data_IF_932652775129
#
_entry.id   IF_932652775129
#
_cell.length_a   1.000
_cell.length_b   1.000
_cell.length_c   1.000
_cell.angle_alpha   90.00
_cell.angle_beta   90.00
_cell.angle_gamma   90.00
#
_symmetry.space_group_name_H-M   'P 1'
#
loop_
_entity.id
_entity.type
_entity.pdbx_description
1 polymer ?
#
# COMPACT_ATOMS: atom_id res chain seq x y z
N UNK A 1 -13.14 -7.55 -9.92
CA UNK A 1 -13.82 -8.57 -9.83
C UNK A 1 -15.39 -8.31 -10.31
N UNK A 2 -16.39 -9.37 -10.19
CA UNK A 2 -17.59 -8.94 -10.32
C UNK A 2 -18.42 -7.97 -9.51
N UNK A 3 -19.71 -7.05 -9.66
CA UNK A 3 -20.03 -6.71 -8.57
C UNK A 3 -19.20 -5.50 -7.90
N UNK A 4 -18.83 -5.23 -8.36
CA UNK A 4 -17.36 -4.32 -7.08
C UNK A 4 -18.06 -2.77 -7.43
N UNK A 5 -18.48 -2.59 -8.52
CA UNK A 5 -19.27 -0.96 -8.99
C UNK A 5 -20.29 -1.03 -7.41
N UNK A 6 -21.08 -2.14 -6.90
CA UNK A 6 -21.94 -2.54 -6.45
C UNK A 6 -21.84 -1.95 -4.74
N UNK A 7 -20.32 -2.24 -4.80
CA UNK A 7 -20.10 -2.34 -3.35
C UNK A 7 -19.01 -3.78 -3.06
N UNK A 8 -18.23 -3.99 -3.92
CA UNK A 8 -17.01 -4.94 -3.85
C UNK A 8 -17.60 -6.33 -3.68
N UNK A 9 -19.24 -6.94 -3.90
CA UNK A 9 -19.82 -7.91 -3.81
C UNK A 9 -18.81 -8.98 -3.80
N UNK A 10 -18.41 -9.04 -5.38
CA UNK A 10 -18.05 -10.00 -5.98
C UNK A 10 -16.81 -10.85 -5.19
N UNK A 11 -15.75 -10.01 -4.79
CA UNK A 11 -14.46 -10.15 -4.24
C UNK A 11 -14.79 -10.18 -2.69
N UNK A 12 -15.95 -9.45 -1.94
CA UNK A 12 -16.13 -10.31 -0.84
C UNK A 12 -16.60 -11.20 -0.42
N UNK A 13 -17.80 -11.75 -1.58
CA UNK A 13 -18.69 -12.88 -0.91
C UNK A 13 -17.59 -13.85 -1.56
N UNK A 14 -16.68 -14.04 -2.32
CA UNK A 14 -15.47 -14.91 -2.58
C UNK A 14 -14.29 -14.64 -1.17
N UNK A 15 -13.88 -13.75 -0.88
CA UNK A 15 -13.29 -13.89 0.49
C UNK A 15 -14.38 -14.60 1.64
N UNK A 16 -15.32 -14.27 1.85
CA UNK A 16 -16.11 -14.62 3.00
C UNK A 16 -16.45 -16.31 2.85
N UNK A 17 -16.69 -17.07 1.33
CA UNK A 17 -16.27 -18.27 1.04
C UNK A 17 -15.05 -19.03 1.17
N UNK A 18 -14.34 -18.64 1.09
CA UNK A 18 -12.92 -19.09 0.92
C UNK A 18 -12.41 -18.33 2.14
N UNK A 19 -12.86 -17.51 3.57
CA UNK A 19 -12.04 -17.19 4.73
C UNK A 19 -11.01 -18.05 5.35
N UNK A 20 -11.23 -19.70 5.38
CA UNK A 20 -10.53 -20.53 6.24
C UNK A 20 -9.73 -20.81 5.93
N UNK A 21 -9.67 -20.80 3.79
CA UNK A 21 -8.12 -21.27 2.96
C UNK A 21 -7.47 -20.02 2.83
N UNK A 22 -8.04 -19.14 2.84
CA UNK A 22 -7.34 -17.44 3.03
C UNK A 22 -6.31 -17.27 4.05
N UNK A 23 -6.99 -17.38 4.95
CA UNK A 23 -5.83 -17.10 6.38
C UNK A 23 -5.24 -17.72 6.40
N UNK A 24 -5.05 -19.16 6.06
CA UNK A 24 -4.24 -20.29 6.42
C UNK A 24 -2.77 -20.06 5.26
N UNK A 25 -3.43 -19.81 4.29
CA UNK A 25 -2.60 -20.02 3.20
C UNK A 25 -2.07 -18.71 2.32
N UNK A 26 -2.73 -17.62 2.23
CA UNK A 26 -3.02 -16.45 0.97
C UNK A 26 -1.25 -15.65 1.76
N UNK A 27 -0.58 -15.53 1.16
CA UNK A 27 0.50 -14.74 1.21
C UNK A 27 0.34 -13.47 0.86
N UNK A 28 -0.05 -12.70 -0.11
CA UNK A 28 -0.65 -11.49 -0.24
C UNK A 28 -1.48 -11.22 -1.43
N UNK A 29 -2.15 -10.19 -1.55
CA UNK A 29 -3.03 -10.00 -2.38
C UNK A 29 -2.77 -8.85 -3.12
N UNK A 30 -2.88 -8.71 -4.73
CA UNK A 30 -2.28 -8.07 -5.82
C UNK A 30 -3.35 -7.41 -6.38
N UNK A 31 -3.69 -6.04 -6.08
CA UNK A 31 -5.00 -5.60 -7.06
C UNK A 31 -4.38 -4.29 -8.22
N UNK A 32 -5.37 -4.79 -8.93
CA UNK A 32 -5.12 -3.76 -10.42
C UNK A 32 -6.52 -3.38 -10.58
N UNK A 33 -6.98 -2.59 -10.40
CA UNK A 33 -8.41 -1.83 -11.23
C UNK A 33 -8.76 -1.30 -12.35
N UNK A 34 -8.40 0.09 -12.04
CA UNK A 34 -8.40 1.16 -13.19
C UNK A 34 -6.25 1.25 -12.98
N UNK A 35 -5.87 1.35 -13.97
CA UNK A 35 -4.23 0.53 -13.66
C UNK A 35 -3.68 2.08 -14.52
N UNK A 36 -4.58 2.73 -15.52
CA UNK A 36 -3.86 3.85 -15.61
C UNK A 36 -4.60 5.08 -15.77
N UNK A 37 -4.28 6.14 -14.97
CA UNK A 37 -5.11 7.36 -15.06
C UNK A 37 -4.38 8.41 -15.53
N UNK A 38 -2.74 8.20 -15.74
CA UNK A 38 -1.94 9.17 -15.92
C UNK A 38 -0.50 8.52 -16.18
N UNK A 39 0.70 9.20 -16.30
CA UNK A 39 1.87 8.26 -16.24
C UNK A 39 2.31 8.04 -15.06
N UNK A 40 2.09 8.78 -13.79
CA UNK A 40 2.85 8.93 -12.47
C UNK A 40 2.35 7.69 -11.26
N UNK A 41 3.37 7.03 -11.33
CA UNK A 41 3.13 5.60 -9.77
C UNK A 41 2.45 6.31 -9.01
N UNK A 42 1.35 5.91 -8.43
CA UNK A 42 0.16 6.47 -6.85
C UNK A 42 -0.29 4.75 -6.09
N UNK A 43 0.89 4.30 -5.83
CA UNK A 43 0.02 2.96 -5.40
C UNK A 43 -0.18 3.07 -4.13
N UNK A 44 -1.06 2.24 -3.09
CA UNK A 44 -1.07 1.87 -1.62
C UNK A 44 -1.15 0.13 -1.77
N UNK A 45 -0.21 0.47 -0.23
CA UNK A 45 -0.09 -0.77 -0.14
C UNK A 45 -0.43 -1.47 1.83
N UNK A 46 -0.08 -2.70 2.01
CA UNK A 46 -0.16 -2.73 3.31
C UNK A 46 1.60 -2.49 3.31
N UNK A 47 1.62 -1.87 4.66
CA UNK A 47 3.29 -1.66 5.45
C UNK A 47 4.40 -2.37 5.08
N UNK A 48 4.23 -4.18 5.32
CA UNK A 48 4.35 -5.05 5.33
C UNK A 48 5.04 -5.41 3.90
N UNK A 49 4.42 -4.66 2.84
CA UNK A 49 4.47 -4.92 1.57
C UNK A 49 5.31 -3.88 0.48
N UNK A 50 5.21 -2.86 1.66
CA UNK A 50 5.66 -1.59 0.89
C UNK A 50 7.18 -1.11 0.24
N UNK A 51 8.42 -2.03 1.16
CA UNK A 51 9.43 -2.11 0.70
C UNK A 51 9.37 -2.98 -0.99
N UNK A 52 8.80 -4.11 -0.85
CA UNK A 52 9.03 -5.01 -1.93
C UNK A 52 8.48 -4.32 -3.60
N UNK A 53 7.41 -3.49 -2.91
CA UNK A 53 6.70 -2.95 -3.92
C UNK A 53 7.92 -1.84 -4.75
N UNK A 54 8.96 -0.85 -4.07
CA UNK A 54 9.86 0.05 -4.46
C UNK A 54 11.27 -1.20 -4.95
N UNK A 55 11.68 -2.13 -4.51
CA UNK A 55 12.67 -2.94 -4.98
C UNK A 55 12.16 -3.03 -6.17
N UNK A 56 10.92 -3.96 -6.82
CA UNK A 56 10.51 -4.42 -7.67
C UNK A 56 10.10 -3.06 -9.35
N UNK A 57 10.24 -1.84 -8.59
CA UNK A 57 10.10 -0.68 -9.28
C UNK A 57 11.47 -0.29 -10.05
N UNK A 58 12.55 -0.65 -9.36
CA UNK A 58 13.86 -0.26 -10.12
C UNK A 58 14.24 -1.46 -11.14
N UNK A 59 13.13 -2.52 -11.07
CA UNK A 59 13.88 -3.38 -12.42
C UNK A 59 12.65 -2.78 -13.69
N UNK A 60 11.95 -2.21 -13.45
CA UNK A 60 11.08 -1.38 -14.38
C UNK A 60 11.59 -0.61 -15.25
N UNK A 61 11.85 -0.78 -17.00
CA UNK A 61 12.36 0.29 -17.12
C UNK A 61 11.55 1.29 -17.75
N UNK A 62 11.64 2.62 -17.34
CA UNK A 62 10.34 3.67 -17.73
C UNK A 62 11.09 4.78 -18.58
N UNK A 63 10.32 5.01 -19.25
CA UNK A 63 11.26 6.46 -20.42
C UNK A 63 12.54 6.16 -20.68
N UNK A 64 13.61 7.27 -19.93
CA UNK A 64 14.78 6.61 -19.84
C UNK A 64 15.92 6.32 -18.86
N UNK A 65 14.87 5.90 -18.24
CA UNK A 65 15.21 5.31 -16.45
C UNK A 65 14.60 4.13 -15.97
N UNK A 66 14.47 4.12 -14.76
CA UNK A 66 13.23 2.99 -13.99
C UNK A 66 11.83 4.08 -13.54
N UNK A 67 11.08 2.87 -13.27
CA UNK A 67 9.73 3.50 -12.64
C UNK A 67 10.19 4.24 -11.05
N UNK A 68 11.53 3.33 -10.78
CA UNK A 68 11.60 3.77 -9.32
C UNK A 68 11.89 5.30 -9.19
N UNK A 69 13.13 5.57 -10.38
CA UNK A 69 13.57 7.11 -10.39
C UNK A 69 12.57 8.17 -10.49
N UNK A 70 11.68 7.58 -12.07
CA UNK A 70 10.51 8.30 -12.01
C UNK A 70 9.94 8.73 -10.92
N UNK A 71 9.15 8.19 -10.16
CA UNK A 71 8.54 8.09 -9.12
C UNK A 71 9.05 9.10 -7.78
N UNK A 72 10.35 8.71 -7.69
CA UNK A 72 10.72 9.83 -6.88
C UNK A 72 10.99 11.36 -7.62
N UNK A 73 11.54 11.60 -8.96
CA UNK A 73 11.52 12.93 -9.19
C UNK A 73 10.04 13.33 -9.12
N UNK A 74 9.14 12.22 -9.78
CA UNK A 74 7.35 13.05 -9.19
C UNK A 74 7.16 13.48 -7.85
N UNK A 75 7.59 12.59 -6.72
CA UNK A 75 7.54 12.76 -5.60
C UNK A 75 8.18 13.85 -4.72
N UNK A 76 9.67 14.15 -5.19
CA UNK A 76 10.43 15.77 -5.35
C UNK A 76 9.09 16.92 -5.76
N UNK A 77 8.75 16.73 -6.82
CA UNK A 77 7.97 17.82 -8.06
C UNK A 77 7.43 18.09 -6.84
N UNK A 78 6.03 17.08 -6.42
CA UNK A 78 4.94 17.24 -5.75
C UNK A 78 5.26 17.93 -4.38
N UNK A 79 5.84 17.07 -3.50
CA UNK A 79 6.23 17.60 -1.80
C UNK A 79 7.23 18.44 -1.70
N UNK A 80 8.44 18.76 -2.84
CA UNK A 80 9.40 19.45 -2.18
C UNK A 80 10.45 18.48 -1.36
N UNK A 81 10.12 17.16 -1.33
CA UNK A 81 11.18 16.22 -0.41
C UNK A 81 11.65 15.23 -1.55
N UNK A 82 13.33 15.15 -1.62
CA UNK A 82 13.91 14.32 -2.38
C UNK A 82 14.05 13.19 -0.61
N UNK A 83 13.48 12.06 -0.80
CA UNK A 83 13.08 11.15 -0.10
C UNK A 83 12.78 9.52 -1.00
N UNK A 84 12.76 8.70 -0.27
CA UNK A 84 12.28 7.30 -0.51
C UNK A 84 10.52 7.52 -1.16
N UNK A 85 10.30 7.46 -2.07
CA UNK A 85 8.79 7.37 -2.42
C UNK A 85 7.81 7.15 -1.22
N UNK A 86 6.67 8.22 -0.94
CA UNK A 86 5.86 7.60 -0.35
C UNK A 86 4.63 6.76 -0.48
N UNK A 87 4.43 5.61 -0.05
CA UNK A 87 3.46 4.61 -0.70
C UNK A 87 2.41 5.16 0.75
N UNK A 88 1.49 5.12 0.20
CA UNK A 88 -0.39 5.19 1.20
C UNK A 88 -0.73 4.19 1.60
N UNK A 89 -1.81 4.24 2.89
CA UNK A 89 -2.18 3.15 3.30
C UNK A 89 -3.49 2.71 2.26
N UNK A 90 -3.59 0.85 2.19
CA UNK A 90 -4.60 0.77 1.62
C UNK A 90 -6.45 1.34 1.77
N UNK A 91 -6.65 2.29 1.58
CA UNK A 91 -8.22 2.63 1.86
C UNK A 91 -9.33 1.30 1.45
N UNK A 92 -10.72 1.83 1.31
CA UNK A 92 -11.39 0.41 0.96
C UNK A 92 -11.82 0.95 -0.62
N UNK A 93 -11.68 1.40 -1.79
CA UNK A 93 -11.97 1.72 -2.69
C UNK A 93 -11.87 0.66 -3.97
N UNK A 94 -11.44 -0.21 -3.70
CA UNK A 94 -11.38 -1.66 -4.59
C UNK A 94 -11.18 -2.64 -3.74
N UNK A 95 -11.32 -3.92 -4.67
CA UNK A 95 -11.40 -5.18 -4.30
C UNK A 95 -10.61 -5.77 -3.56
N UNK A 96 -9.19 -5.50 -3.12
CA UNK A 96 -8.33 -5.90 -2.04
C UNK A 96 -9.06 -5.29 -0.48
N UNK A 97 -10.32 -4.60 -0.38
CA UNK A 97 -10.58 -4.29 1.10
C UNK A 97 -10.82 -5.81 1.67
N UNK A 98 -11.63 -6.43 1.17
CA UNK A 98 -12.02 -7.48 1.81
C UNK A 98 -10.63 -8.55 2.17
N UNK A 99 -9.97 -8.57 1.05
CA UNK A 99 -8.67 -9.21 1.98
C UNK A 99 -8.04 -8.79 2.94
N UNK A 100 -7.85 -7.18 2.63
CA UNK A 100 -6.86 -6.70 3.94
C UNK A 100 -7.61 -5.83 5.16
N UNK A 101 -9.07 -5.88 5.05
CA UNK A 101 -9.15 -5.71 6.20
C UNK A 101 -10.36 -6.69 6.75
N UNK A 102 -10.81 -7.46 6.53
CA UNK A 102 -11.62 -8.75 7.18
C UNK A 102 -11.03 -9.77 7.01
N UNK A 103 -10.12 -10.50 5.98
CA UNK A 103 -9.24 -11.34 6.21
C UNK A 103 -7.58 -11.29 6.38
N UNK A 104 -7.59 -10.25 7.07
CA UNK A 104 -6.34 -9.80 7.07
C UNK A 104 -4.97 -9.83 6.03
N UNK A 105 -5.17 -10.12 4.89
CA UNK A 105 -4.29 -10.79 4.56
C UNK A 105 -3.75 -9.40 3.87
N UNK A 106 -2.01 -8.90 3.43
CA UNK A 106 -1.47 -8.29 3.17
C UNK A 106 -1.70 -7.85 1.43
N UNK A 107 -2.01 -6.62 1.45
CA UNK A 107 -2.46 -6.28 0.33
C UNK A 107 -1.81 -5.47 -0.82
N UNK A 108 -1.67 -5.18 -1.83
CA UNK A 108 -1.14 -3.50 -2.72
C UNK A 108 -2.06 -3.68 -3.68
N UNK A 109 -2.05 -2.62 -4.08
CA UNK A 109 -2.96 -1.93 -5.20
C UNK A 109 -2.01 -0.79 -6.14
N UNK A 110 -1.88 -1.86 -7.36
CA UNK A 110 -1.29 -0.83 -8.27
C UNK A 110 -2.09 -0.17 -9.38
N UNK A 111 -1.53 2.04 -9.29
CA UNK A 111 -2.37 2.57 -9.82
C UNK A 111 -1.26 3.09 -10.51
N UNK A 112 -1.53 4.07 -11.60
CA UNK A 112 -0.71 5.21 -12.16
C UNK A 112 -2.06 6.24 -11.94
N UNK A 113 -1.41 7.57 -12.16
CA UNK A 113 -2.20 8.97 -11.69
C UNK A 113 -1.79 10.27 -12.68
N UNK A 114 -2.81 10.85 -12.90
CA UNK A 114 -2.12 12.01 -13.41
C UNK A 114 -1.28 13.01 -12.71
N UNK A 115 -1.55 14.25 -12.81
CA UNK A 115 -0.45 15.11 -12.28
C UNK A 115 -1.35 15.65 -11.02
N UNK A 116 -1.22 15.08 -10.04
CA UNK A 116 -1.50 15.77 -8.72
C UNK A 116 -1.57 17.35 -8.89
N UNK A 117 -0.68 18.12 -8.66
CA UNK A 117 -0.12 19.15 -8.42
C UNK A 117 -0.45 19.60 -10.16
N UNK A 118 -0.17 19.18 -10.80
CA UNK A 118 -0.82 20.21 -12.53
C UNK A 118 -2.62 20.83 -12.07
N UNK A 119 -3.43 18.85 -12.12
CA UNK A 119 -4.79 19.20 -11.94
C UNK A 119 -5.08 19.01 -10.34
N UNK A 120 -5.88 19.44 -9.59
CA UNK A 120 -5.90 19.65 -8.51
C UNK A 120 -7.60 19.13 -8.65
N UNK A 121 -7.37 17.73 -8.86
CA UNK A 121 -8.53 17.20 -9.18
C UNK A 121 -8.58 15.74 -8.05
N UNK A 122 -9.98 15.33 -8.09
CA UNK A 122 -10.39 14.47 -7.31
C UNK A 122 -10.28 12.83 -7.70
N UNK A 123 -10.65 12.99 -9.14
CA UNK A 123 -10.11 12.07 -10.34
C UNK A 123 -9.96 12.35 -11.80
N UNK A 124 -9.83 11.14 -12.60
CA UNK A 124 -10.04 12.08 -13.80
C UNK A 124 -11.74 11.94 -14.42
N UNK A 125 -11.54 12.75 -15.14
CA UNK A 125 -12.80 13.67 -15.36
C UNK A 125 -14.22 12.62 -16.12
N UNK A 126 -13.32 11.50 -16.92
CA UNK A 126 -14.37 10.90 -17.61
C UNK A 126 -15.08 9.45 -16.60
N UNK A 127 -14.28 9.39 -14.93
CA UNK A 127 -14.80 8.75 -14.11
C UNK A 127 -16.35 8.38 -13.92
N UNK A 128 -16.63 7.15 -14.05
CA UNK A 128 -18.47 6.62 -14.30
C UNK A 128 -19.01 7.13 -14.84
N UNK A 129 -18.52 8.05 -15.84
CA UNK A 129 -19.10 8.43 -17.01
C UNK A 129 -19.41 7.36 -18.46
N UNK A 130 -20.79 7.89 -19.25
CA UNK A 130 -20.64 7.35 -20.81
C UNK A 130 -19.66 7.53 -21.67
N UNK A 131 -18.47 8.45 -21.18
CA UNK A 131 -17.28 8.95 -22.02
C UNK A 131 -16.02 7.63 -21.53
N UNK A 132 -16.13 6.98 -20.59
CA UNK A 132 -15.16 5.95 -20.27
C UNK A 132 -15.47 5.19 -21.80
N UNK A 133 -14.89 5.32 -22.59
CA UNK A 133 -14.67 4.49 -23.54
C UNK A 133 -13.22 4.19 -24.40
N UNK A 134 -13.15 3.12 -25.06
CA UNK A 134 -11.62 2.85 -25.41
C UNK A 134 -11.25 3.96 -26.56
N UNK A 135 -11.64 4.61 -26.28
CA UNK A 135 -11.20 5.59 -28.04
C UNK A 135 -10.66 6.67 -26.89
N UNK A 136 -11.11 7.10 -25.67
CA UNK A 136 -10.54 7.76 -24.79
C UNK A 136 -8.81 7.36 -24.28
N UNK A 137 -9.11 5.83 -24.05
CA UNK A 137 -7.81 5.61 -23.74
C UNK A 137 -6.95 5.36 -24.99
N UNK A 138 -7.37 5.00 -25.98
CA UNK A 138 -6.44 4.55 -27.16
C UNK A 138 -5.71 6.38 -28.03
N UNK A 139 -6.68 7.34 -27.59
CA UNK A 139 -6.38 8.75 -27.99
C UNK A 139 -5.66 9.69 -26.93
N UNK A 140 -6.02 9.64 -25.93
CA UNK A 140 -5.58 10.73 -25.04
C UNK A 140 -4.97 10.24 -24.02
N UNK A 141 -5.63 9.10 -23.45
CA UNK A 141 -4.46 8.44 -21.64
C UNK A 141 -3.37 7.38 -22.69
N UNK A 142 -3.21 6.75 -23.07
CA UNK A 142 -1.82 5.68 -23.62
C UNK A 142 -1.93 5.33 -24.93
N UNK A 143 -1.91 6.30 -25.90
CA UNK A 143 -2.23 5.91 -27.38
C UNK A 143 -1.59 4.98 -28.30
N UNK A 144 0.27 4.65 -27.11
CA UNK A 144 1.05 3.61 -27.68
C UNK A 144 0.96 2.52 -26.56
N UNK A 145 -0.13 1.99 -26.11
CA UNK A 145 -0.01 1.14 -24.77
C UNK A 145 0.93 0.86 -23.79
N UNK A 146 1.85 1.99 -23.90
CA UNK A 146 3.32 1.95 -23.08
C UNK A 146 3.33 2.02 -21.55
N UNK A 147 2.06 2.89 -21.00
CA UNK A 147 1.67 2.66 -19.40
C UNK A 147 1.22 1.41 -19.01
N UNK A 148 -0.08 0.62 -19.93
CA UNK A 148 -0.34 -0.21 -19.52
C UNK A 148 0.56 -1.31 -20.10
N UNK A 149 1.14 -1.32 -20.52
CA UNK A 149 2.57 -2.50 -20.60
C UNK A 149 3.42 -2.06 -19.09
N UNK A 150 3.73 -1.45 -19.04
CA UNK A 150 4.91 -0.84 -17.72
C UNK A 150 3.88 -1.10 -16.12
N UNK A 151 2.85 -0.60 -16.47
CA UNK A 151 1.70 -1.72 -15.55
C UNK A 151 2.03 -2.72 -15.43
N UNK A 152 1.71 -3.79 -16.31
CA UNK A 152 2.09 -5.01 -16.83
C UNK A 152 2.92 -5.64 -16.56
N UNK A 153 3.75 -4.88 -16.38
CA UNK A 153 5.69 -5.29 -16.04
C UNK A 153 5.76 -5.33 -14.58
N UNK A 154 5.38 -4.18 -13.96
CA UNK A 154 4.85 -4.27 -12.29
C UNK A 154 4.50 -5.32 -11.96
N UNK A 155 3.31 -5.57 -12.13
CA UNK A 155 2.33 -6.67 -12.03
C UNK A 155 3.16 -8.07 -11.49
N UNK A 156 3.56 -8.30 -13.00
CA UNK A 156 4.47 -9.93 -13.38
C UNK A 156 5.57 -9.57 -12.27
N UNK A 157 6.25 -8.45 -12.22
CA UNK A 157 7.89 -8.79 -11.40
C UNK A 157 7.55 -9.13 -9.93
N UNK A 158 6.25 -8.12 -9.59
CA UNK A 158 5.92 -7.93 -8.77
C UNK A 158 5.42 -9.60 -7.99
N UNK A 159 4.43 -10.15 -8.71
CA UNK A 159 3.98 -11.47 -8.53
C UNK A 159 4.90 -12.74 -8.70
N UNK A 160 5.92 -12.11 -9.35
CA UNK A 160 7.22 -13.06 -9.01
C UNK A 160 8.07 -12.93 -8.12
N UNK A 161 8.27 -11.79 -7.73
CA UNK A 161 9.16 -11.66 -6.42
C UNK A 161 8.40 -12.13 -5.23
N UNK A 162 6.77 -12.02 -5.17
CA UNK A 162 6.37 -12.59 -3.63
C UNK A 162 6.30 -13.98 -4.11
N UNK A 163 5.96 -14.43 -5.05
CA UNK A 163 5.40 -16.17 -5.03
C UNK A 163 7.10 -16.89 -5.21
N UNK A 164 8.09 -16.15 -6.06
CA UNK A 164 9.23 -16.83 -6.42
C UNK A 164 10.47 -16.98 -5.09
N UNK A 165 9.99 -15.71 -4.06
CA UNK A 165 11.37 -15.49 -3.00
C UNK A 165 11.22 -17.14 -2.04
N UNK A 166 12.37 -16.94 -1.60
CA UNK A 166 12.60 -18.35 -0.60
C UNK A 166 12.13 -17.85 0.76
N UNK A 167 12.15 -16.39 1.22
CA UNK A 167 11.70 -15.96 2.06
C UNK A 167 10.72 -15.19 1.76
N UNK A 168 9.32 -14.97 2.23
CA UNK A 168 8.42 -14.11 1.52
C UNK A 168 9.08 -12.82 2.07
N UNK A 169 9.02 -11.77 1.39
CA UNK A 169 9.66 -10.34 1.42
C UNK A 169 8.82 -9.25 1.87
N UNK A 170 8.34 -9.46 3.35
CA UNK A 170 7.72 -8.94 4.11
C UNK A 170 8.42 -8.04 5.09
N UNK A 171 8.09 -6.49 5.39
CA UNK A 171 9.15 -5.84 6.04
C UNK A 171 7.91 -5.53 7.47
N UNK A 172 7.88 -6.47 8.30
CA UNK A 172 7.60 -5.95 9.94
C UNK A 172 7.55 -4.95 10.51
N UNK A 173 9.27 -4.87 10.33
CA UNK A 173 9.75 -3.65 10.88
C UNK A 173 9.33 -2.16 10.39
N UNK A 174 8.90 -2.57 9.04
CA UNK A 174 8.05 -0.91 8.54
C UNK A 174 7.03 -0.94 9.05
N UNK A 175 5.96 -2.31 8.93
CA UNK A 175 4.93 -2.23 9.82
C UNK A 175 4.51 -1.53 11.20
N UNK A 176 6.05 -2.43 12.10
CA UNK A 176 6.04 -1.45 13.48
C UNK A 176 6.16 -0.28 13.43
N UNK A 177 7.28 0.61 12.62
CA UNK A 177 7.14 1.91 12.53
C UNK A 177 6.32 3.01 11.87
N UNK A 178 5.64 1.82 10.86
CA UNK A 178 3.91 2.91 10.32
C UNK A 178 2.85 2.69 11.91
N UNK A 179 3.16 1.93 12.13
CA UNK A 179 1.88 1.76 13.80
C UNK A 179 2.23 2.94 14.61
N UNK A 180 3.67 2.96 14.74
CA UNK A 180 4.46 3.81 15.96
C UNK A 180 4.55 5.31 15.42
N UNK A 181 4.44 5.75 13.68
CA UNK A 181 4.00 6.90 13.08
C UNK A 181 2.67 7.46 12.99
N UNK A 182 1.75 6.69 13.25
CA UNK A 182 0.57 6.84 12.78
C UNK A 182 -0.08 7.24 14.64
N UNK A 183 0.40 6.43 15.51
CA UNK A 183 0.12 6.92 16.65
C UNK A 183 0.31 8.20 16.93
N UNK A 184 1.69 8.62 17.03
CA UNK A 184 2.61 9.87 17.39
C UNK A 184 1.64 10.63 16.38
N UNK A 185 1.33 10.20 15.18
CA UNK A 185 0.66 11.92 14.00
C UNK A 185 -1.18 11.90 14.83
N UNK A 186 -1.62 11.24 15.34
CA UNK A 186 -2.95 10.78 15.72
C UNK A 186 -2.73 12.48 16.95
N UNK A 187 -1.85 12.15 18.09
CA UNK A 187 -1.71 13.36 18.75
C UNK A 187 -1.49 14.63 18.26
N UNK A 188 -0.47 14.64 17.08
CA UNK A 188 -0.19 15.57 16.84
C UNK A 188 -1.83 16.48 15.81
N UNK A 189 -2.59 15.84 15.43
CA UNK A 189 -3.73 16.15 14.59
C UNK A 189 -4.57 16.82 15.62
N UNK A 190 -4.45 16.65 17.03
CA UNK A 190 -5.69 17.08 17.98
C UNK A 190 -4.79 18.77 18.27
N UNK A 191 -5.31 20.00 17.81
CA UNK A 191 -4.87 21.12 18.03
C UNK A 191 -5.02 21.58 19.68
N UNK A 192 -6.06 20.94 20.19
CA UNK A 192 -6.56 20.73 21.87
C UNK A 192 -5.90 19.17 22.45
N UNK A 193 -4.88 18.81 21.58
CA UNK A 193 -4.43 18.09 22.44
C UNK A 193 -4.20 18.25 23.98
N UNK A 194 -3.39 19.03 24.27
CA UNK A 194 -2.77 19.11 25.44
C UNK A 194 -4.31 20.26 26.40
N UNK A 195 -5.20 20.90 26.06
CA UNK A 195 -6.29 21.21 26.49
C UNK A 195 -7.29 20.35 26.92
N UNK A 196 -7.05 19.45 25.93
CA UNK A 196 -8.12 17.95 26.50
C UNK A 196 -7.61 16.98 27.24
N UNK A 197 -6.10 17.01 27.22
CA UNK A 197 -5.55 16.13 28.09
C UNK A 197 -5.53 16.62 29.22
N UNK A 198 -5.09 18.12 29.19
CA UNK A 198 -5.22 18.72 30.79
C UNK A 198 -6.49 19.03 31.63
N UNK A 199 -7.85 18.97 30.44
CA UNK A 199 -9.17 19.32 31.11
C UNK A 199 -10.35 18.46 31.55
N UNK A 200 -10.34 17.16 31.28
CA UNK A 200 -10.53 15.65 30.85
C UNK A 200 -10.24 14.68 31.66
N UNK A 201 -11.24 14.56 33.14
CA UNK A 201 -10.94 13.11 33.87
C UNK A 201 -10.99 11.73 32.46
N UNK A 202 -11.18 11.88 31.63
CA UNK A 202 -11.02 10.73 30.66
C UNK A 202 -9.40 10.32 30.35
N UNK A 203 -8.21 11.21 30.63
CA UNK A 203 -6.56 10.53 30.41
C UNK A 203 -6.41 10.20 31.44
N UNK A 204 -6.91 11.28 33.19
CA UNK A 204 -6.43 10.40 34.47
C UNK A 204 -6.80 8.95 34.67
N UNK A 205 -8.17 9.11 34.12
CA UNK A 205 -8.77 7.21 34.15
C UNK A 205 -8.12 6.80 33.16
N UNK A 206 -7.76 6.84 32.08
CA UNK A 206 -7.44 6.07 30.82
C UNK A 206 -5.71 6.25 31.03
N UNK A 207 -5.29 6.90 31.44
CA UNK A 207 -3.86 6.91 31.49
C UNK A 207 -2.72 5.56 31.54
N UNK A 208 -3.83 4.31 32.56
CA UNK A 208 -3.08 3.47 32.46
C UNK A 208 -3.18 2.53 30.89
N UNK A 209 -4.38 2.65 30.05
CA UNK A 209 -4.47 2.08 28.98
C UNK A 209 -3.55 2.88 27.88
N UNK A 210 -3.49 4.27 27.86
CA UNK A 210 -2.54 5.00 27.05
C UNK A 210 -1.25 4.33 27.02
N UNK A 211 -0.46 4.79 28.16
CA UNK A 211 0.52 3.75 29.12
C UNK A 211 0.72 2.23 28.37
N UNK A 212 -0.32 1.67 28.40
CA UNK A 212 -0.40 0.59 28.10
C UNK A 212 0.00 0.04 26.40
N UNK A 213 -0.61 0.74 25.58
CA UNK A 213 -0.65 1.12 24.71
C UNK A 213 1.22 1.36 23.99
N UNK A 214 1.38 2.26 24.36
CA UNK A 214 2.85 3.10 24.33
C UNK A 214 3.88 1.90 24.66
N UNK A 215 3.54 0.82 25.47
CA UNK A 215 4.73 -0.43 25.92
C UNK A 215 4.46 -0.90 25.31
N UNK A 216 2.85 -0.88 24.96
CA UNK A 216 2.66 -2.44 23.49
C UNK A 216 3.53 -1.95 22.09
N UNK A 217 3.04 -0.46 21.55
CA UNK A 217 3.97 -0.19 20.26
C UNK A 217 5.38 -0.46 20.16
N UNK A 218 5.68 0.43 21.29
CA UNK A 218 7.09 0.13 21.59
C UNK A 218 8.12 -1.15 21.44
N UNK A 219 6.83 -2.50 22.18
CA UNK A 219 7.36 -3.91 22.07
C UNK A 219 7.55 -4.56 21.01
N UNK A 220 6.35 -4.28 19.90
CA UNK A 220 5.89 -4.40 18.78
C UNK A 220 7.17 -4.08 17.80
N UNK A 221 7.61 -2.54 17.97
CA UNK A 221 8.86 -2.35 17.31
C UNK A 221 10.00 -3.18 17.77
N UNK A 222 10.19 -3.23 19.31
CA UNK A 222 11.63 -4.29 19.23
C UNK A 222 11.43 -5.48 18.44
N UNK A 223 10.53 -6.37 19.22
CA UNK A 223 10.28 -7.10 18.24
C UNK A 223 10.75 -7.34 17.09
N UNK A 224 9.61 -6.83 15.99
CA UNK A 224 10.26 -6.53 14.53
C UNK A 224 11.65 -6.10 14.43
N UNK A 225 12.32 -5.56 15.17
CA UNK A 225 13.90 -5.39 14.28
C UNK A 225 14.50 -6.65 15.06
N UNK A 226 13.91 -7.43 16.12
CA UNK A 226 15.01 -8.62 16.39
C UNK A 226 14.54 -9.34 15.74
N UNK A 227 13.43 -9.88 14.90
CA UNK A 227 13.15 -10.64 14.02
C UNK A 227 13.24 -10.39 12.45
N UNK A 228 13.68 -8.63 12.52
CA UNK A 228 14.57 -8.39 10.98
C UNK A 228 16.03 -8.87 11.15
N UNK A 229 16.56 -9.20 12.31
CA UNK A 229 18.05 -9.51 12.43
C UNK A 229 18.24 -10.63 12.15
N UNK A 230 17.26 -11.27 13.14
CA UNK A 230 17.03 -12.71 12.97
C UNK A 230 17.02 -13.64 11.97
N UNK A 231 15.95 -12.81 10.87
CA UNK A 231 16.36 -13.27 9.34
C UNK A 231 17.12 -13.47 8.48
N UNK A 232 18.14 -12.05 8.53
CA UNK A 232 19.08 -12.18 8.30
C UNK A 232 20.25 -13.41 8.10
N UNK A 233 20.49 -13.54 9.29
CA UNK A 233 21.08 -14.75 9.53
C UNK A 233 20.58 -15.98 9.39
N UNK A 234 19.50 -16.60 8.92
CA UNK A 234 19.21 -17.28 8.63
C UNK A 234 19.91 -18.40 7.45
N UNK A 235 19.89 -20.05 7.72
CA UNK A 235 20.55 -21.00 6.59
C UNK A 235 19.57 -21.03 5.57
N UNK A 236 19.06 -20.48 4.51
CA UNK A 236 18.29 -20.76 3.36
C UNK A 236 18.13 -22.30 3.17
N UNK A 237 19.27 -23.02 3.27
CA UNK A 237 19.58 -24.29 2.86
C UNK A 237 18.73 -25.32 3.35
N UNK A 238 18.32 -24.57 4.89
CA UNK A 238 17.70 -25.68 5.49
C UNK A 238 15.94 -25.32 5.72
N UNK A 239 15.16 -26.51 5.14
CA UNK A 239 13.29 -26.01 5.11
C UNK A 239 12.83 -26.09 6.57
N UNK A 240 13.75 -26.54 7.52
CA UNK A 240 13.26 -26.62 9.14
C UNK A 240 13.99 -25.93 10.16
N UNK A 241 14.03 -24.71 9.66
CA UNK A 241 14.58 -23.96 10.81
C UNK A 241 13.71 -22.22 10.47
#
# INVERSE_FOLDING_TARGET
WTGEELGLIGSTEWVEEHIHLLSQKAVAYINVDTCIKGPNLSPDASPSLMEILREVTEYIPFRNTTLLNEWIEYQEYISGELDKPKIQTLGSGTDHAPFAFFAGIPAINIEFTFDKKKYPISGYPAYHTGYETFYLVDKFIDPDFSLHKTCSQLLGVLLHAISGSTLIPYRIDELANRVQTDYKNMWKRDPNHDQFISKSDFIYDNKPLIDMLEKSIAAFVSAAKDWREMIRDLDLNNPFL
#
